data_IF_372540516035
#
_entry.id   IF_372540516035
#
_cell.length_a   1.000
_cell.length_b   1.000
_cell.length_c   1.000
_cell.angle_alpha   90.00
_cell.angle_beta   90.00
_cell.angle_gamma   90.00
#
_symmetry.space_group_name_H-M   'P 1'
#
loop_
_entity.id
_entity.type
_entity.pdbx_description
1 polymer ?
#
# COMPACT_ATOMS: atom_id res chain seq x y z
N UNK A 1 28.26 -15.32 -6.72
CA UNK A 1 29.09 -14.19 -6.58
C UNK A 1 28.73 -12.79 -6.85
N UNK A 2 27.60 -12.00 -6.10
CA UNK A 2 27.07 -11.11 -6.29
C UNK A 2 28.23 -9.70 -6.25
N UNK A 3 27.72 -8.60 -6.58
CA UNK A 3 28.49 -7.06 -6.49
C UNK A 3 27.31 -5.95 -6.19
N UNK A 4 27.43 -5.23 -5.36
CA UNK A 4 26.22 -4.33 -4.50
C UNK A 4 27.20 -3.32 -4.24
N UNK A 5 26.92 -2.30 -5.30
CA UNK A 5 27.67 -0.64 -5.26
C UNK A 5 26.26 0.53 -4.54
N UNK A 6 26.38 1.01 -3.41
CA UNK A 6 25.89 1.82 -2.55
C UNK A 6 26.42 2.86 -2.68
N UNK A 7 25.88 4.18 -3.66
CA UNK A 7 25.83 5.55 -3.36
C UNK A 7 25.43 6.06 -2.61
N UNK A 8 25.89 7.13 -1.51
CA UNK A 8 25.02 7.92 -0.87
C UNK A 8 25.46 9.65 -0.83
N UNK A 9 24.74 10.40 -0.31
CA UNK A 9 25.64 11.86 0.10
C UNK A 9 26.28 11.62 1.26
N UNK A 10 26.98 12.29 0.76
CA UNK A 10 27.94 12.86 2.21
C UNK A 10 27.17 14.25 3.20
N UNK A 11 26.26 13.47 4.14
CA UNK A 11 25.84 13.72 4.51
C UNK A 11 25.54 13.29 6.57
N UNK A 12 27.11 12.87 6.49
CA UNK A 12 27.15 12.58 8.05
C UNK A 12 26.75 10.87 8.58
N UNK A 13 26.81 10.17 7.30
CA UNK A 13 26.76 8.61 7.62
C UNK A 13 27.19 8.33 8.37
N UNK A 14 26.81 7.45 9.97
CA UNK A 14 27.80 7.18 11.34
C UNK A 14 28.42 5.48 10.25
N UNK A 15 29.19 5.26 10.69
CA UNK A 15 29.81 4.07 10.75
C UNK A 15 29.27 2.49 10.50
N UNK A 16 28.14 2.81 12.03
CA UNK A 16 27.05 2.06 12.49
C UNK A 16 25.77 1.93 10.99
N UNK A 17 25.19 2.75 10.63
CA UNK A 17 24.07 3.00 9.64
C UNK A 17 24.83 2.69 8.50
N UNK A 18 26.25 2.75 8.00
CA UNK A 18 27.24 1.73 6.50
C UNK A 18 26.91 0.21 7.13
N UNK A 19 27.48 -0.10 8.57
CA UNK A 19 27.51 -1.62 8.80
C UNK A 19 25.93 -2.23 8.23
N UNK A 20 25.13 -1.48 8.63
CA UNK A 20 23.45 -1.70 8.67
C UNK A 20 23.10 -1.93 7.37
N UNK A 21 23.52 -1.02 6.23
CA UNK A 21 23.88 -1.14 4.80
C UNK A 21 24.11 -2.43 4.12
N UNK A 22 25.28 -2.50 4.56
CA UNK A 22 25.89 -3.66 3.82
C UNK A 22 25.05 -4.77 4.19
N UNK A 23 25.12 -5.23 5.91
CA UNK A 23 24.03 -6.10 6.25
C UNK A 23 23.24 -6.86 5.43
N UNK A 24 22.00 -5.59 5.41
CA UNK A 24 21.13 -5.10 4.89
C UNK A 24 20.74 -5.70 3.46
N UNK A 25 21.85 -5.07 2.64
CA UNK A 25 22.09 -6.12 1.34
C UNK A 25 22.18 -7.06 1.07
N UNK A 26 23.07 -7.37 1.85
CA UNK A 26 23.86 -8.86 1.90
C UNK A 26 22.71 -9.99 2.35
N UNK A 27 21.97 -9.64 3.23
CA UNK A 27 20.69 -10.40 3.90
C UNK A 27 19.52 -10.57 2.75
N UNK A 28 19.20 -9.39 1.89
CA UNK A 28 18.78 -9.40 0.78
C UNK A 28 19.02 -10.42 -0.34
N UNK A 29 20.37 -10.29 -0.69
CA UNK A 29 20.93 -11.15 -1.47
C UNK A 29 20.78 -12.74 -1.35
N UNK A 30 20.77 -12.99 0.17
CA UNK A 30 20.61 -14.54 0.56
C UNK A 30 19.36 -14.68 0.68
N UNK A 31 18.35 -13.86 0.67
CA UNK A 31 16.95 -14.31 1.36
C UNK A 31 16.18 -14.28 -0.72
N UNK A 32 16.70 -13.56 -1.78
CA UNK A 32 15.85 -13.47 -3.11
C UNK A 32 16.40 -14.62 -3.70
N UNK A 33 17.99 -14.69 -3.87
CA UNK A 33 19.13 -15.02 -4.99
C UNK A 33 19.34 -16.89 -4.10
N UNK A 34 19.15 -16.71 -3.31
CA UNK A 34 19.80 -17.75 -2.57
C UNK A 34 21.26 -18.25 -2.51
N UNK A 35 21.98 -16.56 -2.44
CA UNK A 35 23.65 -16.87 -2.53
C UNK A 35 24.26 -17.25 -1.57
N UNK A 36 25.35 -17.25 -1.14
CA UNK A 36 26.29 -17.52 -0.25
C UNK A 36 26.75 -16.28 0.17
N UNK A 37 26.67 -15.46 1.38
CA UNK A 37 27.25 -14.39 1.37
C UNK A 37 28.58 -14.08 1.48
N UNK A 38 29.62 -15.37 1.75
CA UNK A 38 30.66 -14.98 1.94
C UNK A 38 31.36 -14.49 0.24
N UNK A 39 31.00 -14.74 -0.60
CA UNK A 39 31.16 -14.58 -2.08
C UNK A 39 30.49 -13.24 -2.59
N UNK A 40 29.98 -12.18 -1.88
CA UNK A 40 28.81 -11.06 -2.18
C UNK A 40 29.54 -9.60 -1.66
N UNK A 41 30.40 -8.98 -2.58
CA UNK A 41 30.97 -7.54 -2.39
C UNK A 41 29.94 -6.56 -1.77
N UNK A 42 30.24 -5.66 -1.20
CA UNK A 42 29.48 -4.63 -1.09
C UNK A 42 30.45 -3.52 -0.88
N UNK A 43 30.28 -2.73 -1.64
CA UNK A 43 30.38 -1.40 -1.14
C UNK A 43 29.58 -0.06 -1.36
N UNK A 44 30.39 0.90 -0.34
CA UNK A 44 30.06 2.14 -0.15
C UNK A 44 30.22 3.11 -0.49
N UNK A 45 29.88 4.26 -1.21
CA UNK A 45 30.41 5.47 -1.90
C UNK A 45 29.62 6.63 -1.17
N UNK A 46 30.87 7.33 -0.98
CA UNK A 46 30.10 8.75 -0.35
C UNK A 46 30.46 9.61 -1.44
N UNK A 47 29.54 10.14 -2.18
CA UNK A 47 29.40 11.20 -3.38
C UNK A 47 29.12 12.87 -2.23
N UNK A 48 29.64 13.74 -3.03
CA UNK A 48 29.85 15.10 -2.75
C UNK A 48 28.00 15.30 -3.62
N UNK A 49 27.20 16.49 -2.20
CA UNK A 49 25.98 16.76 -2.86
C UNK A 49 25.71 17.91 -4.27
N UNK A 50 27.21 18.40 -4.38
CA UNK A 50 26.89 18.91 -5.53
C UNK A 50 27.20 17.85 -6.89
N UNK A 51 27.68 17.10 -6.96
CA UNK A 51 28.10 15.89 -7.78
C UNK A 51 27.14 14.89 -7.90
N UNK A 52 25.66 15.07 -6.64
CA UNK A 52 24.73 14.58 -6.85
C UNK A 52 22.99 15.17 -7.86
N UNK A 53 23.25 15.01 -8.13
CA UNK A 53 21.46 15.61 -8.77
C UNK A 53 20.64 14.75 -8.68
N UNK A 54 19.40 15.23 -8.58
CA UNK A 54 17.51 14.45 -8.73
C UNK A 54 16.54 15.33 -9.49
N UNK A 55 16.22 14.58 -10.25
CA UNK A 55 15.29 15.73 -11.30
C UNK A 55 16.06 17.02 -12.11
N UNK A 56 16.86 16.35 -12.81
CA UNK A 56 17.88 17.91 -12.85
C UNK A 56 18.38 18.72 -12.21
N UNK A 57 18.21 19.06 -11.11
CA UNK A 57 18.80 19.92 -10.38
C UNK A 57 20.04 19.72 -8.72
N UNK A 58 20.80 19.37 -8.57
CA UNK A 58 21.57 19.46 -7.72
C UNK A 58 21.10 19.58 -5.95
N UNK A 59 21.43 18.35 -5.34
CA UNK A 59 21.06 18.60 -4.28
C UNK A 59 20.85 19.24 -3.02
N UNK A 60 22.49 20.30 -3.74
CA UNK A 60 22.34 21.68 -3.04
C UNK A 60 21.26 22.77 -3.08
N UNK A 61 21.11 22.77 -4.51
CA UNK A 61 20.37 23.18 -5.18
C UNK A 61 18.55 23.40 -4.71
N UNK A 62 18.42 22.03 -4.57
CA UNK A 62 17.29 21.58 -4.19
C UNK A 62 16.75 21.79 -2.92
N UNK A 63 17.92 22.07 -1.51
CA UNK A 63 17.55 22.47 -0.67
C UNK A 63 17.62 23.89 -0.38
N UNK A 64 18.23 24.96 -0.70
CA UNK A 64 18.31 26.31 -0.95
C UNK A 64 16.60 26.26 -1.29
N UNK A 65 16.10 26.24 -2.38
CA UNK A 65 14.74 25.95 -2.73
C UNK A 65 13.48 25.70 -1.67
N UNK A 66 13.64 24.42 -0.92
CA UNK A 66 13.00 23.97 0.14
C UNK A 66 12.96 24.86 1.19
N UNK A 67 13.36 25.96 1.87
CA UNK A 67 13.39 26.64 2.77
C UNK A 67 12.40 27.85 2.32
N UNK A 68 12.33 27.68 0.83
CA UNK A 68 10.63 29.01 0.82
C UNK A 68 9.82 28.30 1.43
N UNK A 69 8.75 29.22 2.25
CA UNK A 69 7.44 28.35 2.80
C UNK A 69 6.92 28.10 1.44
N UNK A 70 6.66 26.74 0.87
CA UNK A 70 5.60 26.97 -0.29
C UNK A 70 4.36 27.32 0.20
N UNK A 71 3.34 27.90 -0.65
CA UNK A 71 1.78 28.25 -0.33
C UNK A 71 1.02 26.94 -0.30
N UNK A 72 0.55 27.07 0.71
CA UNK A 72 -0.34 25.76 1.37
C UNK A 72 -1.09 25.85 -0.29
N UNK A 73 -1.72 24.94 -0.90
CA UNK A 73 -2.73 24.71 -1.86
C UNK A 73 -3.70 24.24 -0.62
N UNK A 74 -5.44 25.05 -0.23
CA UNK A 74 -5.87 24.37 0.35
C UNK A 74 -7.46 23.70 -0.16
N UNK A 75 -7.32 22.71 0.98
CA UNK A 75 -8.32 22.29 0.45
C UNK A 75 -8.50 20.75 -0.62
N UNK A 76 -8.85 19.86 -0.43
CA UNK A 76 -9.42 19.26 -1.04
C UNK A 76 -10.50 18.75 -1.15
N UNK A 77 -11.38 18.97 -2.03
CA UNK A 77 -12.78 18.17 -2.13
C UNK A 77 -12.38 16.71 -1.64
N UNK A 78 -13.60 16.41 -1.47
CA UNK A 78 -14.00 14.64 -1.51
C UNK A 78 -14.61 14.33 -2.92
N UNK A 79 -14.01 13.21 -2.85
CA UNK A 79 -14.47 12.32 -4.72
C UNK A 79 -15.85 11.81 -4.08
N UNK A 80 -16.87 12.76 -4.89
CA UNK A 80 -18.04 12.02 -5.36
C UNK A 80 -18.01 10.37 -6.52
N UNK A 81 -18.24 9.76 -5.81
CA UNK A 81 -18.76 8.73 -6.62
C UNK A 81 -20.19 8.25 -7.10
N UNK A 82 -20.53 9.02 -7.77
CA UNK A 82 -21.97 8.80 -8.24
C UNK A 82 -21.81 8.05 -9.72
N UNK A 83 -22.41 6.75 -9.12
CA UNK A 83 -22.31 5.50 -10.24
C UNK A 83 -23.72 5.73 -11.04
N UNK A 84 -23.07 5.69 -12.14
CA UNK A 84 -24.46 5.18 -13.39
C UNK A 84 -25.08 4.40 -13.34
N UNK A 85 -26.73 4.12 -12.99
CA UNK A 85 -27.58 2.94 -13.46
C UNK A 85 -28.20 3.37 -14.00
N UNK A 86 -28.24 3.01 -15.83
CA UNK A 86 -29.06 3.69 -16.54
C UNK A 86 -29.97 2.11 -16.77
N UNK A 87 -30.97 1.71 -16.38
CA UNK A 87 -32.19 0.43 -16.72
C UNK A 87 -33.45 1.00 -17.29
N UNK A 88 -33.96 1.14 -18.38
CA UNK A 88 -34.91 1.34 -18.95
C UNK A 88 -36.41 0.75 -17.96
N UNK A 89 -37.39 1.01 -17.62
CA UNK A 89 -38.48 0.07 -17.62
C UNK A 89 -39.91 0.68 -18.28
N UNK A 90 -40.04 -0.28 -19.46
CA UNK A 90 -40.84 -0.50 -20.27
C UNK A 90 -42.35 -0.54 -20.01
N UNK A 91 -43.07 -0.03 -20.28
CA UNK A 91 -44.85 -0.21 -20.15
C UNK A 91 -44.77 -1.45 -20.55
N UNK A 92 -46.49 -1.27 -18.95
CA UNK A 92 -47.37 -2.34 -19.21
C UNK A 92 -48.10 -2.03 -18.83
N UNK A 93 -49.28 -2.40 -19.68
CA UNK A 93 -50.93 -2.34 -19.54
C UNK A 93 -51.73 -2.84 -18.58
N UNK A 94 -52.65 -2.85 -17.90
CA UNK A 94 -53.96 -3.33 -17.36
C UNK A 94 -53.45 -5.00 -17.45
N UNK A 95 -53.93 -4.98 -15.59
CA UNK A 95 -55.23 -5.66 -15.48
C UNK A 95 -55.19 -5.96 -14.03
N UNK A 96 -56.99 -5.69 -13.78
CA UNK A 96 -57.86 -6.11 -12.59
C UNK A 96 -57.77 -7.67 -12.33
N UNK A 97 -57.74 -8.16 -11.63
CA UNK A 97 -58.68 -8.44 -10.63
C UNK A 97 -58.59 -8.91 -8.74
N UNK A 98 -59.08 -8.59 -7.65
CA UNK A 98 -59.63 -9.36 -6.88
C UNK A 98 -59.37 -11.26 -6.51
N UNK A 99 -59.29 -11.26 -4.88
CA UNK A 99 -59.62 -12.14 -4.37
C UNK A 99 -58.72 -12.26 -2.93
N UNK A 100 -59.19 -12.42 -1.71
CA UNK A 100 -59.48 -13.20 -0.76
C UNK A 100 -58.47 -14.12 -0.35
N UNK A 101 -58.30 -13.84 0.70
CA UNK A 101 -58.44 -15.27 1.75
C UNK A 101 -57.96 -16.36 2.51
N UNK A 102 -57.60 -16.95 3.28
CA UNK A 102 -57.76 -16.95 4.82
C UNK A 102 -56.98 -18.38 4.90
N UNK A 103 -56.60 -18.33 6.73
CA UNK A 103 -56.23 -19.54 7.81
C UNK A 103 -55.07 -20.27 7.20
N UNK A 104 -54.07 -20.36 8.44
CA UNK A 104 -54.67 -20.53 9.59
C UNK A 104 -53.22 -21.78 10.45
N UNK A 105 -53.07 -21.44 11.59
CA UNK A 105 -52.79 -22.63 12.51
C UNK A 105 -51.55 -23.37 12.23
N UNK A 106 -50.82 -23.04 13.53
CA UNK A 106 -50.27 -23.01 14.63
C UNK A 106 -49.13 -23.48 15.64
N UNK A 107 -48.62 -23.08 16.50
CA UNK A 107 -47.07 -23.59 17.02
C UNK A 107 -46.89 -24.94 17.75
N UNK A 108 -46.14 -25.60 17.16
CA UNK A 108 -45.53 -26.70 19.04
C UNK A 108 -44.92 -27.31 18.33
N UNK A 109 -43.38 -27.81 18.96
CA UNK A 109 -43.29 -28.00 20.12
C UNK A 109 -41.80 -28.79 20.64
N UNK A 110 -40.61 -28.51 21.69
CA UNK A 110 -40.46 -29.22 22.30
C UNK A 110 -39.15 -29.88 21.71
N UNK A 111 -38.11 -30.03 22.46
CA UNK A 111 -37.05 -30.50 23.33
C UNK A 111 -35.71 -30.93 22.77
N UNK A 112 -35.01 -30.27 23.58
CA UNK A 112 -33.55 -31.07 23.82
C UNK A 112 -33.15 -32.26 23.69
N UNK A 113 -31.61 -32.18 23.35
CA UNK A 113 -30.74 -33.40 24.09
C UNK A 113 -29.29 -32.63 23.69
N UNK A 114 -28.79 -32.42 24.68
CA UNK A 114 -27.62 -33.45 25.48
C UNK A 114 -26.80 -33.55 24.69
N UNK A 115 -25.50 -34.43 24.95
CA UNK A 115 -24.47 -34.64 25.04
C UNK A 115 -23.04 -34.21 23.57
N UNK A 116 -21.83 -34.22 23.82
CA UNK A 116 -20.77 -34.80 25.25
C UNK A 116 -19.72 -34.45 24.30
N UNK A 117 -18.53 -34.33 25.59
CA UNK A 117 -16.91 -34.25 25.27
C UNK A 117 -16.76 -35.09 24.39
N UNK A 118 -15.21 -35.25 23.91
CA UNK A 118 -14.42 -34.77 24.28
C UNK A 118 -13.17 -33.90 24.05
#
# INVERSE_FOLDING_TARGET
MPYVNIRITREGATPEQKARLIQGATELLVDVLREEPQTTVVTIDEVDTDNWRKRGETVTARRQQGNSPRPVHSAQAPYSTRFKRSRGARKRHHRSVKGVQHHGAKPDGLRDRQGGDH
#
